data_IF_030381406422
#
_entry.id   IF_030381406422
#
_cell.length_a   1.000
_cell.length_b   1.000
_cell.length_c   1.000
_cell.angle_alpha   90.00
_cell.angle_beta   90.00
_cell.angle_gamma   90.00
#
_symmetry.space_group_name_H-M   'P 1'
#
loop_
_entity.id
_entity.type
_entity.pdbx_description
1 polymer ?
#
# COMPACT_ATOMS: atom_id res chain seq x y z
N UNK A 1 -1.44 -10.90 -11.44
CA UNK A 1 -0.30 -10.64 -10.94
C UNK A 1 0.10 -11.85 -9.85
N UNK A 2 -0.54 -11.74 -8.77
CA UNK A 2 -0.28 -12.48 -7.90
C UNK A 2 -0.71 -14.60 -7.96
N UNK A 3 -0.31 -14.97 -7.93
CA UNK A 3 -0.62 -16.75 -7.63
C UNK A 3 -1.71 -16.84 -6.93
N UNK A 4 -2.53 -17.97 -7.53
CA UNK A 4 -3.52 -18.18 -6.67
C UNK A 4 -2.89 -18.76 -5.51
N UNK A 5 -3.58 -18.47 -4.32
CA UNK A 5 -3.34 -19.46 -3.44
C UNK A 5 -2.02 -19.06 -2.57
N UNK A 6 -1.20 -17.68 -3.08
CA UNK A 6 0.13 -17.41 -2.78
C UNK A 6 -0.39 -16.26 -1.76
N UNK A 7 -1.38 -15.56 -1.99
CA UNK A 7 -1.71 -14.51 -0.72
C UNK A 7 -3.34 -13.87 -0.66
N UNK A 8 -4.01 -13.83 0.24
CA UNK A 8 -5.40 -13.56 0.09
C UNK A 8 -5.76 -12.31 1.27
N UNK A 9 -6.81 -11.77 0.71
CA UNK A 9 -7.29 -10.86 1.84
C UNK A 9 -8.26 -11.72 3.18
N UNK A 10 -8.46 -10.95 4.23
CA UNK A 10 -9.31 -11.39 5.19
C UNK A 10 -10.09 -10.20 5.63
N UNK A 11 -11.08 -10.44 6.44
CA UNK A 11 -11.77 -9.56 7.14
C UNK A 11 -11.05 -9.18 8.52
N UNK A 12 -10.98 -8.28 8.87
CA UNK A 12 -10.39 -7.73 10.53
C UNK A 12 -11.93 -7.59 11.18
N UNK A 13 -12.49 -8.74 11.78
CA UNK A 13 -14.17 -8.18 12.94
C UNK A 13 -13.91 -7.36 14.00
N UNK A 14 -12.25 -7.24 14.30
CA UNK A 14 -12.18 -6.78 15.74
C UNK A 14 -10.81 -6.33 16.06
N UNK A 15 -10.75 -5.74 16.84
CA UNK A 15 -8.72 -5.31 17.36
C UNK A 15 -8.17 -6.13 18.62
N UNK A 16 -9.46 -6.34 19.17
CA UNK A 16 -9.18 -7.82 20.62
C UNK A 16 -8.50 -9.10 20.21
N UNK A 17 -8.03 -8.71 21.10
CA UNK A 17 -7.06 -10.08 21.06
C UNK A 17 -8.08 -11.60 20.07
N UNK A 18 -9.05 -11.67 20.34
CA UNK A 18 -9.98 -12.93 20.27
C UNK A 18 -10.10 -12.42 18.81
N UNK A 19 -10.80 -11.26 18.19
CA UNK A 19 -10.72 -11.25 16.93
C UNK A 19 -9.66 -11.05 16.13
N UNK A 20 -8.55 -11.22 16.55
CA UNK A 20 -7.09 -10.84 15.90
C UNK A 20 -6.42 -12.17 15.59
N UNK A 21 -6.60 -12.95 16.34
CA UNK A 21 -6.78 -14.44 16.18
C UNK A 21 -7.86 -15.37 15.46
N UNK A 22 -8.38 -15.07 14.87
CA UNK A 22 -8.83 -15.15 13.67
C UNK A 22 -8.40 -15.01 12.24
N UNK A 23 -7.56 -14.27 12.21
CA UNK A 23 -7.07 -13.70 10.98
C UNK A 23 -5.73 -14.48 10.56
N UNK A 24 -5.67 -15.12 9.34
CA UNK A 24 -4.39 -15.91 9.17
C UNK A 24 -3.35 -15.45 9.22
N UNK A 25 -2.07 -16.24 9.59
CA UNK A 25 -0.76 -15.57 9.58
C UNK A 25 0.01 -16.65 8.99
N UNK A 26 0.89 -16.03 8.06
CA UNK A 26 1.53 -14.50 8.53
C UNK A 26 0.96 -13.79 7.77
N UNK A 27 0.66 -12.45 8.59
CA UNK A 27 -0.05 -11.14 7.54
C UNK A 27 0.90 -10.35 7.16
N UNK A 28 0.65 -9.93 5.72
CA UNK A 28 1.86 -9.28 4.83
C UNK A 28 1.65 -8.13 4.90
N UNK A 29 0.41 -7.15 4.98
CA UNK A 29 -0.55 -6.13 5.06
C UNK A 29 -1.56 -6.18 5.67
N UNK A 30 -2.02 -4.74 6.17
CA UNK A 30 -3.16 -4.00 6.39
C UNK A 30 -3.56 -3.11 6.15
N UNK A 31 -4.92 -2.99 5.23
CA UNK A 31 -5.65 -2.33 4.59
C UNK A 31 -6.76 -1.66 5.19
N UNK A 32 -6.40 -0.05 5.52
CA UNK A 32 -7.18 0.23 6.79
C UNK A 32 -7.97 1.35 6.15
N UNK A 33 -9.45 1.23 6.00
CA UNK A 33 -10.74 2.30 5.57
C UNK A 33 -11.09 2.50 6.41
N UNK A 34 -11.07 4.38 6.32
CA UNK A 34 -11.46 5.08 7.35
C UNK A 34 -11.73 6.38 6.63
N UNK A 35 -12.98 6.98 7.26
CA UNK A 35 -13.54 8.18 7.03
C UNK A 35 -12.57 9.64 6.63
N UNK A 36 -12.25 10.03 5.38
CA UNK A 36 -11.46 11.43 5.19
C UNK A 36 -12.10 11.83 6.41
N UNK A 37 -10.77 12.89 6.95
CA UNK A 37 -10.95 13.77 8.37
C UNK A 37 -11.17 15.07 7.43
N UNK A 38 -12.37 15.39 8.77
CA UNK A 38 -13.48 17.05 7.91
C UNK A 38 -12.28 17.75 7.79
N UNK A 39 -11.95 18.08 6.78
CA UNK A 39 -11.46 19.42 5.69
C UNK A 39 -11.46 20.51 6.90
N UNK A 40 -10.29 20.93 8.06
CA UNK A 40 -10.51 22.01 8.53
C UNK A 40 -9.16 23.12 8.06
N UNK A 41 -9.88 23.92 7.26
CA UNK A 41 -8.73 25.05 6.28
C UNK A 41 -7.49 25.53 7.44
N UNK A 42 -7.57 25.46 9.11
CA UNK A 42 -7.12 25.49 9.93
C UNK A 42 -6.08 24.53 10.47
N UNK A 43 -6.37 23.71 10.35
CA UNK A 43 -5.72 22.35 10.32
C UNK A 43 -4.73 22.45 9.65
N UNK A 44 -3.17 21.87 10.19
CA UNK A 44 -1.84 22.01 9.47
C UNK A 44 -2.05 20.90 8.46
N UNK A 45 -1.83 21.08 7.15
CA UNK A 45 -1.71 19.96 6.30
C UNK A 45 -1.19 18.83 6.88
N UNK A 46 -1.93 17.69 6.81
CA UNK A 46 -1.11 16.37 7.65
C UNK A 46 0.05 16.12 7.32
N UNK A 47 0.72 16.83 7.99
CA UNK A 47 2.61 16.42 8.18
C UNK A 47 2.55 15.00 8.30
N UNK A 48 2.95 14.19 7.52
CA UNK A 48 3.30 13.28 7.89
C UNK A 48 4.64 13.34 8.18
N UNK A 49 5.22 13.53 9.58
CA UNK A 49 6.56 13.48 9.89
C UNK A 49 7.53 12.69 9.15
N UNK A 50 7.53 12.23 7.96
CA UNK A 50 8.93 11.31 7.74
C UNK A 50 10.18 11.79 9.00
N UNK A 51 9.88 10.85 10.02
CA UNK A 51 11.06 10.78 11.10
C UNK A 51 12.09 10.60 10.23
N UNK A 52 13.30 11.39 9.74
CA UNK A 52 14.06 11.39 8.69
C UNK A 52 15.33 10.38 8.76
N UNK A 53 15.14 9.12 8.49
CA UNK A 53 16.04 8.03 8.15
C UNK A 53 15.73 7.67 7.05
N UNK A 54 16.30 8.74 6.00
CA UNK A 54 16.38 8.54 4.95
C UNK A 54 16.79 7.28 4.02
N UNK A 55 17.52 6.81 4.89
CA UNK A 55 18.09 5.29 4.66
C UNK A 55 17.06 3.91 4.35
N UNK A 56 15.82 4.49 5.57
CA UNK A 56 14.54 3.51 5.41
C UNK A 56 13.59 4.00 4.25
N UNK A 57 13.65 4.63 3.76
CA UNK A 57 12.57 5.09 2.60
C UNK A 57 13.22 4.54 1.54
N UNK A 58 14.41 3.92 1.02
CA UNK A 58 14.89 3.21 -0.43
C UNK A 58 14.26 1.76 -0.54
N UNK A 59 13.87 1.31 0.66
CA UNK A 59 13.57 -0.07 0.35
C UNK A 59 11.51 -0.12 0.36
N UNK A 60 11.16 1.31 0.67
CA UNK A 60 9.63 1.08 0.71
C UNK A 60 9.05 1.80 -0.50
N UNK A 61 8.49 0.53 -1.34
CA UNK A 61 7.43 1.30 -2.40
C UNK A 61 6.01 1.70 -1.96
N UNK A 62 6.44 3.43 -2.55
CA UNK A 62 5.40 4.38 -2.49
C UNK A 62 4.61 5.26 -3.73
N UNK A 63 3.72 5.18 -3.59
CA UNK A 63 3.06 5.88 -4.68
C UNK A 63 2.11 7.41 -4.01
N UNK A 64 2.16 8.22 -4.50
CA UNK A 64 1.15 9.16 -3.78
C UNK A 64 0.44 9.46 -4.97
N UNK A 65 -1.23 9.53 -4.02
CA UNK A 65 -2.15 10.02 -4.78
C UNK A 65 -2.53 11.40 -5.03
N UNK A 66 -2.61 11.73 -6.44
CA UNK A 66 -2.85 13.14 -6.54
C UNK A 66 -4.29 13.29 -6.13
N UNK A 67 -4.97 14.46 -6.00
CA UNK A 67 -6.33 14.51 -5.74
C UNK A 67 -7.41 14.39 -7.04
N UNK A 68 -6.45 15.02 -8.32
CA UNK A 68 -7.38 14.48 -9.52
C UNK A 68 -6.99 13.22 -9.87
N UNK A 69 -6.58 12.71 -9.42
CA UNK A 69 -7.09 11.00 -9.54
C UNK A 69 -8.15 10.45 -8.39
N UNK A 70 -8.99 10.69 -8.23
CA UNK A 70 -10.07 10.39 -6.99
C UNK A 70 -10.31 9.18 -7.40
N UNK A 71 -11.17 8.63 -6.25
CA UNK A 71 -11.33 7.08 -6.01
C UNK A 71 -10.16 6.58 -6.29
N UNK A 72 -9.26 6.50 -6.56
CA UNK A 72 -7.84 5.80 -6.39
C UNK A 72 -6.65 4.54 -5.35
N UNK A 73 -7.80 5.24 -3.82
CA UNK A 73 -6.66 4.96 -2.72
C UNK A 73 -6.82 3.87 -3.31
N UNK A 74 -8.19 2.94 -3.15
CA UNK A 74 -8.12 1.30 -2.95
C UNK A 74 -7.16 0.79 -3.94
N UNK A 75 -6.77 0.92 -4.69
CA UNK A 75 -5.58 0.92 -6.04
C UNK A 75 -4.54 0.79 -5.41
N UNK A 76 -4.43 1.94 -4.87
CA UNK A 76 -3.08 2.51 -4.55
C UNK A 76 -2.56 1.07 -3.66
N UNK A 77 -3.53 1.45 -1.92
CA UNK A 77 -3.36 0.56 -1.19
C UNK A 77 -2.91 -0.94 -1.37
N UNK A 78 -3.60 -1.26 -2.60
CA UNK A 78 -3.70 -2.62 -3.25
C UNK A 78 -2.38 -2.77 -3.40
N UNK A 79 -1.79 -1.92 -4.11
CA UNK A 79 -0.07 -1.62 -5.18
C UNK A 79 0.94 -1.67 -4.03
N UNK A 80 0.45 -0.67 -2.52
CA UNK A 80 1.35 -1.00 -1.76
C UNK A 80 1.70 -2.23 -1.34
N UNK A 81 0.34 -2.69 -0.32
CA UNK A 81 0.11 -3.75 0.06
C UNK A 81 0.91 -4.80 -1.03
N UNK A 82 0.81 -5.13 -2.28
CA UNK A 82 2.01 -6.05 -3.31
C UNK A 82 3.10 -5.77 -2.89
N UNK A 83 3.61 -4.34 -3.40
CA UNK A 83 4.66 -4.12 -4.00
C UNK A 83 5.70 -3.98 -2.57
N UNK A 84 5.53 -4.07 -1.25
CA UNK A 84 6.05 -3.92 -0.07
C UNK A 84 6.33 -5.41 0.52
N UNK A 85 5.28 -6.10 -0.05
CA UNK A 85 5.13 -7.50 0.27
C UNK A 85 6.32 -8.63 -0.70
N UNK A 86 7.16 -7.83 -1.53
CA UNK A 86 7.52 -8.81 -2.85
C UNK A 86 8.68 -9.88 -2.15
N UNK A 87 9.25 -9.71 -1.23
CA UNK A 87 10.07 -11.26 -0.52
C UNK A 87 9.10 -11.71 0.00
N UNK A 88 7.98 -12.18 0.06
CA UNK A 88 7.08 -13.42 0.55
C UNK A 88 6.06 -13.53 -0.47
N UNK A 89 5.72 -12.58 -1.66
CA UNK A 89 5.23 -12.78 -2.93
C UNK A 89 5.76 -12.94 -3.64
N UNK A 90 5.63 -14.02 -4.97
CA UNK A 90 6.14 -14.16 -5.89
C UNK A 90 5.03 -13.69 -7.49
N UNK A 91 5.46 -12.42 -8.12
CA UNK A 91 4.32 -12.34 -8.92
C UNK A 91 4.61 -13.15 -10.10
N UNK A 92 3.64 -13.10 -11.03
CA UNK A 92 3.58 -14.18 -12.30
C UNK A 92 5.01 -13.49 -13.15
N UNK A 93 5.52 -13.56 -13.57
CA UNK A 93 6.72 -12.98 -14.89
C UNK A 93 5.67 -12.66 -16.26
N UNK A 94 5.88 -11.20 -16.35
CA UNK A 94 5.10 -10.56 -17.27
C UNK A 94 3.48 -10.38 -17.08
N UNK A 95 3.36 -10.68 -16.14
CA UNK A 95 1.91 -10.44 -15.53
C UNK A 95 1.86 -8.73 -15.45
N UNK A 96 0.69 -8.14 -15.64
CA UNK A 96 0.23 -6.28 -15.47
C UNK A 96 0.89 -6.15 -14.13
N UNK A 97 1.23 -6.81 -12.76
CA UNK A 97 1.47 -6.37 -11.83
C UNK A 97 3.41 -6.05 -11.49
N UNK A 98 3.87 -7.56 -12.17
CA UNK A 98 5.21 -7.69 -12.49
C UNK A 98 5.82 -6.55 -13.17
N UNK A 99 4.98 -6.12 -14.94
CA UNK A 99 5.71 -5.27 -15.71
C UNK A 99 5.60 -3.92 -14.29
N UNK A 100 4.77 -3.24 -13.89
CA UNK A 100 4.32 -2.22 -13.38
C UNK A 100 5.41 -2.19 -12.70
N UNK A 101 5.49 -2.84 -11.87
CA UNK A 101 6.88 -2.64 -10.14
C UNK A 101 8.08 -2.54 -11.08
N UNK A 102 8.31 -3.11 -12.24
CA UNK A 102 9.63 -3.07 -12.85
C UNK A 102 9.48 -1.89 -13.37
N UNK A 103 8.58 -1.04 -13.89
CA UNK A 103 8.70 -0.34 -14.89
C UNK A 103 9.01 0.87 -14.20
N UNK A 104 8.54 0.92 -12.70
CA UNK A 104 8.72 1.91 -11.93
C UNK A 104 9.27 2.07 -10.48
N UNK A 105 10.01 1.03 -10.15
CA UNK A 105 10.89 1.11 -9.40
C UNK A 105 11.96 1.86 -9.10
N UNK A 106 12.17 2.66 -10.09
CA UNK A 106 13.12 3.91 -9.69
C UNK A 106 12.68 4.86 -9.50
N UNK A 107 11.34 5.08 -9.85
CA UNK A 107 10.75 6.71 -10.35
C UNK A 107 10.39 7.28 -8.68
N UNK A 108 10.11 8.45 -9.00
CA UNK A 108 10.05 9.20 -7.54
C UNK A 108 8.18 8.89 -7.53
N UNK A 109 7.42 9.31 -6.17
CA UNK A 109 6.32 8.68 -5.95
C UNK A 109 5.12 8.98 -6.47
N UNK A 110 5.67 10.27 -6.77
CA UNK A 110 4.73 10.90 -8.23
C UNK A 110 5.09 10.63 -9.83
N UNK A 111 5.68 10.59 -9.92
CA UNK A 111 5.80 9.91 -11.11
C UNK A 111 5.01 8.48 -11.35
N UNK A 112 5.18 7.76 -10.38
CA UNK A 112 4.73 6.59 -10.60
C UNK A 112 3.14 6.21 -10.99
N UNK A 113 2.51 7.66 -10.43
CA UNK A 113 1.31 7.70 -10.66
C UNK A 113 0.87 7.80 -12.01
N UNK A 114 1.62 8.56 -12.78
CA UNK A 114 1.60 9.10 -14.22
C UNK A 114 2.15 7.89 -15.56
N UNK A 115 2.64 7.04 -14.71
CA UNK A 115 2.86 5.79 -15.82
C UNK A 115 1.65 5.06 -16.72
#
# INVERSE_FOLDING_TARGET
GVPRGEAEFHDVYGLDADALAMVPQPVLAVVFCFPDPPEDPAAPPEQVSATEDKESLDEVYFIKQIDSLGNACGTIALLHAVGNACSEISLVENSGLDLFFKSTASMDPYEVLIS
#
